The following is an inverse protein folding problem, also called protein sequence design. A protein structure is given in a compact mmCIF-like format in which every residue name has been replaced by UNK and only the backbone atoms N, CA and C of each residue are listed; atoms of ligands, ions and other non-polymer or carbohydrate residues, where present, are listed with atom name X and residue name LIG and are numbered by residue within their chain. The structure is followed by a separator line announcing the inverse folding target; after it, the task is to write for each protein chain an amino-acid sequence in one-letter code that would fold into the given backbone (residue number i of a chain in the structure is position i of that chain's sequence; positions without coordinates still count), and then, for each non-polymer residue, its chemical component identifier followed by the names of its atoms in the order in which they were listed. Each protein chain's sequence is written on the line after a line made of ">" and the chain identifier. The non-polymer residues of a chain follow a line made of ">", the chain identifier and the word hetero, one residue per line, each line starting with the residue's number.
data_IF_591206375640
#
_entry.id   IF_591206375640
#
_cell.length_a   1.000
_cell.length_b   1.000
_cell.length_c   1.000
_cell.angle_alpha   90.00
_cell.angle_beta   90.00
_cell.angle_gamma   90.00
#
_symmetry.space_group_name_H-M   'P 1'
#
loop_
_entity.id
_entity.type
_entity.pdbx_description
1 polymer ?
#
# COMPACT_ATOMS: atom_id res chain seq x y z
N UNK A 1 -30.10 -92.51 -3.75
CA UNK A 1 -30.11 -90.82 -4.28
C UNK A 1 -29.83 -90.38 -3.21
N UNK A 2 -28.16 -89.91 -3.32
CA UNK A 2 -27.29 -89.00 -2.31
C UNK A 2 -28.12 -87.84 -2.12
N UNK A 3 -28.43 -87.56 -0.59
CA UNK A 3 -28.61 -85.99 -0.07
C UNK A 3 -27.74 -85.24 -0.53
N UNK A 4 -27.89 -84.02 -0.95
CA UNK A 4 -26.59 -83.35 -1.12
C UNK A 4 -26.53 -81.88 0.33
N UNK A 5 -25.06 -81.93 0.53
CA UNK A 5 -24.68 -81.35 1.73
C UNK A 5 -25.03 -79.46 1.96
N UNK A 6 -25.87 -79.69 3.22
CA UNK A 6 -26.31 -78.19 3.39
C UNK A 6 -24.98 -77.23 3.48
N UNK A 7 -25.10 -76.18 2.67
CA UNK A 7 -23.98 -75.01 2.62
C UNK A 7 -23.55 -74.61 4.17
N UNK A 8 -22.05 -74.64 4.57
CA UNK A 8 -21.89 -74.26 5.65
C UNK A 8 -21.85 -72.50 5.36
N UNK A 9 -22.46 -72.07 6.31
CA UNK A 9 -22.77 -70.69 6.65
C UNK A 9 -21.29 -70.07 6.47
N UNK A 10 -21.19 -68.65 5.87
CA UNK A 10 -19.64 -68.05 5.88
C UNK A 10 -19.17 -67.59 7.51
N UNK A 11 -18.33 -67.44 7.24
CA UNK A 11 -17.83 -66.81 8.68
C UNK A 11 -17.75 -65.53 8.69
N UNK A 12 -18.32 -65.05 10.05
CA UNK A 12 -18.55 -63.41 9.75
C UNK A 12 -16.94 -62.72 10.25
N UNK A 13 -15.83 -62.64 10.24
CA UNK A 13 -14.81 -62.40 9.90
C UNK A 13 -14.82 -61.71 8.42
N UNK A 14 -15.36 -62.34 7.13
CA UNK A 14 -15.13 -61.77 5.92
C UNK A 14 -16.40 -60.73 5.83
N UNK A 15 -16.83 -60.98 6.27
CA UNK A 15 -18.00 -59.52 6.48
C UNK A 15 -17.61 -58.38 6.62
N UNK A 16 -16.64 -58.51 7.83
CA UNK A 16 -15.70 -57.61 8.61
C UNK A 16 -14.90 -56.65 8.12
N UNK A 17 -14.13 -57.58 7.00
CA UNK A 17 -12.81 -57.74 6.38
C UNK A 17 -12.81 -57.16 4.47
N UNK A 18 -14.19 -57.49 4.29
CA UNK A 18 -14.40 -57.17 2.57
C UNK A 18 -15.24 -56.57 2.75
N UNK A 19 -16.30 -56.49 3.14
CA UNK A 19 -17.49 -55.25 3.88
C UNK A 19 -17.39 -54.24 4.99
N UNK A 20 -15.89 -53.86 5.61
CA UNK A 20 -15.64 -53.31 6.76
C UNK A 20 -15.84 -52.16 6.78
N UNK A 21 -16.36 -51.36 5.60
CA UNK A 21 -16.57 -49.95 5.34
C UNK A 21 -18.11 -50.42 6.06
N UNK A 22 -18.83 -49.83 7.06
CA UNK A 22 -20.34 -49.93 6.98
C UNK A 22 -20.47 -49.43 5.59
N UNK A 23 -21.68 -50.23 4.42
CA UNK A 23 -22.43 -49.80 3.27
C UNK A 23 -22.70 -48.22 3.80
N UNK A 24 -21.97 -47.36 3.27
CA UNK A 24 -21.64 -46.03 2.98
C UNK A 24 -23.44 -46.24 2.05
N UNK A 25 -24.65 -46.30 2.39
CA UNK A 25 -25.90 -45.52 2.55
C UNK A 25 -25.82 -44.13 2.24
N UNK A 26 -25.32 -44.15 0.92
CA UNK A 26 -25.46 -42.54 0.46
C UNK A 26 -27.21 -41.97 1.07
N UNK A 27 -27.46 -41.89 2.34
CA UNK A 27 -28.71 -41.30 2.36
C UNK A 27 -28.47 -39.27 1.82
N UNK A 28 -29.43 -38.83 1.21
CA UNK A 28 -29.15 -37.36 1.06
C UNK A 28 -28.95 -36.56 2.38
N UNK A 29 -28.43 -35.68 2.49
CA UNK A 29 -28.32 -34.79 4.00
C UNK A 29 -29.91 -34.35 3.91
N UNK A 30 -30.11 -34.14 5.37
CA UNK A 30 -31.41 -33.85 5.45
C UNK A 30 -32.00 -31.83 4.72
N UNK A 31 -32.84 -31.48 4.65
CA UNK A 31 -33.32 -30.61 3.96
C UNK A 31 -32.45 -29.67 4.78
N UNK A 32 -32.11 -29.46 6.09
CA UNK A 32 -31.52 -27.77 6.09
C UNK A 32 -29.77 -28.22 6.00
N UNK A 33 -29.19 -29.27 5.90
CA UNK A 33 -28.22 -29.26 5.82
C UNK A 33 -27.84 -29.46 3.92
N UNK A 34 -28.50 -29.85 3.24
CA UNK A 34 -28.70 -28.94 2.14
C UNK A 34 -28.79 -27.79 1.79
N UNK A 35 -29.26 -27.11 2.49
CA UNK A 35 -29.31 -25.53 2.12
C UNK A 35 -28.12 -24.96 3.05
N UNK A 36 -27.62 -25.47 3.92
CA UNK A 36 -25.77 -25.38 4.61
C UNK A 36 -25.00 -25.08 3.68
N UNK A 37 -24.70 -26.72 2.92
CA UNK A 37 -24.03 -27.21 2.11
C UNK A 37 -24.01 -26.11 0.79
N UNK A 38 -25.72 -25.93 0.53
CA UNK A 38 -25.31 -24.93 -0.77
C UNK A 38 -25.36 -23.49 -0.84
N UNK A 39 -25.43 -23.09 0.60
CA UNK A 39 -24.92 -21.66 0.79
C UNK A 39 -23.64 -21.85 0.90
N UNK A 40 -22.91 -22.27 1.33
CA UNK A 40 -21.78 -22.31 2.03
C UNK A 40 -20.68 -22.72 0.61
N UNK A 41 -21.11 -23.59 0.02
CA UNK A 41 -20.46 -24.06 -1.46
C UNK A 41 -20.74 -22.90 -2.39
N UNK A 42 -21.79 -22.15 -2.38
CA UNK A 42 -22.00 -21.35 -3.49
C UNK A 42 -21.08 -19.81 -2.96
N UNK A 43 -21.35 -19.42 -1.55
CA UNK A 43 -20.27 -18.61 -1.19
C UNK A 43 -18.53 -18.48 -1.25
N UNK A 44 -18.11 -19.87 -1.31
CA UNK A 44 -17.03 -20.43 -1.29
C UNK A 44 -16.73 -20.32 -2.77
N UNK A 45 -17.49 -20.97 -3.79
CA UNK A 45 -17.50 -21.05 -5.27
C UNK A 45 -17.25 -19.36 -5.77
N UNK A 46 -17.93 -18.34 -5.18
CA UNK A 46 -17.87 -17.17 -5.80
C UNK A 46 -16.40 -16.50 -5.51
N UNK A 47 -15.81 -16.69 -4.25
CA UNK A 47 -14.49 -16.28 -3.53
C UNK A 47 -13.33 -17.14 -4.16
N UNK A 48 -13.66 -18.40 -4.73
CA UNK A 48 -12.58 -18.57 -5.64
C UNK A 48 -12.37 -18.16 -6.93
N UNK A 49 -13.51 -18.29 -7.52
CA UNK A 49 -13.79 -17.48 -8.74
C UNK A 49 -13.09 -16.30 -8.75
N UNK A 50 -13.27 -15.37 -7.81
CA UNK A 50 -12.93 -13.64 -8.23
C UNK A 50 -11.36 -13.88 -7.64
N UNK A 51 -10.77 -14.80 -6.66
CA UNK A 51 -9.71 -14.73 -6.34
C UNK A 51 -8.76 -15.65 -7.98
N UNK A 52 -9.33 -16.36 -8.61
CA UNK A 52 -8.96 -17.16 -9.82
C UNK A 52 -8.63 -16.15 -10.50
N UNK A 53 -9.29 -15.21 -10.50
CA UNK A 53 -9.68 -14.14 -12.31
C UNK A 53 -8.87 -12.64 -11.74
N UNK A 54 -8.65 -12.57 -10.59
CA UNK A 54 -8.08 -11.31 -10.09
C UNK A 54 -6.73 -11.89 -10.30
N UNK A 55 -6.30 -13.10 -9.61
CA UNK A 55 -4.52 -13.40 -10.32
C UNK A 55 -4.28 -13.53 -12.19
N UNK A 56 -5.54 -13.99 -12.65
CA UNK A 56 -5.35 -13.69 -14.00
C UNK A 56 -5.31 -12.27 -14.39
N UNK A 57 -5.74 -11.13 -14.18
CA UNK A 57 -6.10 -9.81 -14.39
C UNK A 57 -4.14 -9.56 -14.50
N UNK A 58 -3.95 -9.77 -12.53
CA UNK A 58 -2.39 -9.38 -12.65
C UNK A 58 -1.47 -9.68 -13.06
N UNK A 59 -1.66 -11.46 -13.96
CA UNK A 59 -0.70 -12.23 -14.60
C UNK A 59 -0.45 -11.81 -15.93
N UNK A 60 -1.55 -11.02 -16.49
CA UNK A 60 -1.89 -10.41 -18.09
C UNK A 60 -1.06 -8.96 -17.77
N UNK A 61 -1.40 -8.09 -17.05
CA UNK A 61 -0.46 -7.36 -16.50
C UNK A 61 1.00 -7.51 -16.25
N UNK A 62 1.37 -7.99 -15.60
CA UNK A 62 2.83 -8.75 -15.59
C UNK A 62 3.26 -8.89 -16.88
N UNK A 63 2.51 -9.91 -17.46
CA UNK A 63 3.36 -10.37 -18.54
C UNK A 63 3.45 -9.05 -19.83
N UNK A 64 2.63 -8.26 -19.73
CA UNK A 64 2.83 -7.16 -20.40
C UNK A 64 3.36 -6.32 -20.35
N UNK A 65 4.34 -6.35 -18.70
CA UNK A 65 5.26 -5.10 -18.76
C UNK A 65 6.95 -5.75 -18.51
N UNK A 66 6.53 -7.52 -18.52
CA UNK A 66 7.82 -8.01 -18.62
C UNK A 66 8.69 -7.92 -19.09
N UNK A 67 8.98 -7.49 -20.85
CA UNK A 67 9.35 -7.45 -21.65
C UNK A 67 10.50 -6.36 -21.30
N UNK A 68 10.33 -5.30 -20.40
CA UNK A 68 10.70 -4.73 -19.72
C UNK A 68 12.12 -4.51 -18.90
N UNK A 69 11.73 -5.44 -18.07
CA UNK A 69 13.10 -6.71 -17.11
C UNK A 69 13.60 -7.40 -18.47
N UNK A 70 13.59 -8.06 -19.61
CA UNK A 70 14.45 -8.40 -20.41
C UNK A 70 15.27 -7.40 -21.24
N UNK A 71 15.52 -6.52 -21.19
CA UNK A 71 16.36 -5.26 -21.64
C UNK A 71 17.56 -5.09 -21.09
N UNK A 72 18.57 -5.55 -21.65
CA UNK A 72 20.10 -5.30 -20.29
C UNK A 72 20.41 -3.82 -20.80
N UNK A 73 20.76 -3.76 -19.03
CA UNK A 73 21.22 -2.09 -18.83
C UNK A 73 22.76 -2.38 -18.62
N UNK A 74 23.57 -1.46 -19.01
CA UNK A 74 25.35 -1.31 -18.90
C UNK A 74 25.46 -1.19 -16.98
N UNK A 75 26.34 -2.21 -16.87
CA UNK A 75 27.17 -2.00 -15.45
C UNK A 75 27.03 -0.72 -14.41
N UNK A 76 26.92 0.07 -15.45
CA UNK A 76 27.79 1.71 -14.77
C UNK A 76 25.92 2.77 -15.12
N UNK A 77 24.82 1.59 -15.02
CA UNK A 77 23.63 2.28 -15.00
C UNK A 77 22.44 1.65 -14.49
N UNK A 78 22.08 2.72 -13.68
CA UNK A 78 20.80 2.37 -12.72
C UNK A 78 19.69 2.71 -13.73
N UNK A 79 18.51 1.61 -13.14
CA UNK A 79 17.19 1.26 -13.83
C UNK A 79 16.53 3.13 -13.38
N UNK A 80 15.67 3.77 -13.92
CA UNK A 80 15.03 4.69 -13.79
C UNK A 80 13.92 4.52 -12.55
N UNK A 81 13.79 5.34 -11.50
CA UNK A 81 13.25 5.27 -10.04
C UNK A 81 11.78 6.10 -10.16
N UNK A 82 10.74 5.29 -9.29
CA UNK A 82 9.40 5.42 -9.14
C UNK A 82 9.04 6.04 -7.97
N UNK A 83 8.98 7.24 -7.27
CA UNK A 83 8.49 7.45 -6.02
C UNK A 83 7.00 7.29 -5.95
N UNK A 84 6.79 6.49 -4.91
CA UNK A 84 5.77 5.83 -4.14
C UNK A 84 5.12 6.54 -3.05
N UNK A 85 4.07 7.06 -3.08
CA UNK A 85 3.45 7.66 -1.38
C UNK A 85 2.24 7.36 -1.37
N UNK A 86 2.83 6.74 -0.05
CA UNK A 86 1.13 5.97 0.65
C UNK A 86 1.22 6.38 2.08
N UNK A 87 -0.01 7.02 2.45
CA UNK A 87 -0.80 7.58 3.78
C UNK A 87 -1.70 6.29 4.36
N UNK A 88 -1.78 6.39 5.46
CA UNK A 88 -2.92 6.02 6.21
C UNK A 88 -4.21 6.50 5.84
N UNK A 89 -5.29 5.80 5.29
CA UNK A 89 -6.59 5.63 5.03
C UNK A 89 -7.02 6.50 6.39
N UNK A 90 -8.43 7.51 5.96
CA UNK A 90 -9.38 8.06 6.73
C UNK A 90 -9.63 7.37 8.07
N UNK A 91 -9.53 7.30 8.99
CA UNK A 91 -9.63 6.57 10.16
C UNK A 91 -9.10 5.03 10.52
N UNK A 92 -8.52 4.72 9.66
CA UNK A 92 -7.44 3.52 9.99
C UNK A 92 -6.04 3.58 9.68
N UNK A 93 -4.99 2.78 10.38
CA UNK A 93 -3.76 2.57 9.84
C UNK A 93 -2.95 2.16 8.76
N UNK A 94 -1.77 2.68 8.83
CA UNK A 94 -0.82 2.50 7.52
C UNK A 94 -0.72 1.16 7.02
N UNK A 95 -0.93 -0.20 7.83
CA UNK A 95 -1.13 -1.35 7.46
C UNK A 95 -2.08 -1.66 5.99
N UNK A 96 -3.16 -0.94 5.89
CA UNK A 96 -3.82 -1.18 4.64
C UNK A 96 -3.78 -0.49 3.77
N UNK A 97 -2.81 0.22 3.94
CA UNK A 97 -2.44 0.85 2.64
C UNK A 97 -1.18 -0.22 2.20
N UNK A 98 -0.29 -0.57 2.77
CA UNK A 98 0.70 -1.20 2.86
C UNK A 98 0.46 -2.78 1.91
N UNK A 99 -0.79 -3.17 2.70
CA UNK A 99 -0.99 -4.53 2.39
C UNK A 99 -1.68 -4.27 0.61
N UNK A 100 -2.21 -3.22 0.17
CA UNK A 100 -3.02 -2.84 -0.78
C UNK A 100 -1.56 -3.04 -1.62
N UNK A 101 -0.72 -2.01 -1.78
CA UNK A 101 0.47 -1.74 -2.32
C UNK A 101 1.23 -3.08 -2.44
N UNK A 102 1.18 -4.06 -1.78
CA UNK A 102 1.98 -5.40 -1.78
C UNK A 102 1.03 -5.81 -3.00
N UNK A 103 -0.03 -5.71 -2.77
CA UNK A 103 -1.00 -7.20 -2.99
C UNK A 103 -1.50 -6.44 -4.93
N UNK A 104 -1.84 -4.99 -5.22
CA UNK A 104 -2.01 -4.64 -6.14
C UNK A 104 -0.83 -3.71 -7.07
N UNK A 105 -0.15 -3.02 -6.89
CA UNK A 105 0.91 -2.19 -6.96
C UNK A 105 2.25 -2.83 -7.43
N UNK A 106 2.81 -3.67 -6.37
CA UNK A 106 4.53 -4.32 -6.02
C UNK A 106 4.37 -5.24 -7.42
N UNK A 107 3.55 -6.79 -7.28
CA UNK A 107 3.88 -7.39 -8.29
C UNK A 107 4.24 -6.80 -9.92
N UNK A 108 3.25 -5.66 -10.29
CA UNK A 108 3.24 -4.97 -11.74
C UNK A 108 4.62 -4.73 -11.94
N UNK A 109 5.04 -3.68 -11.12
CA UNK A 109 6.64 -2.98 -10.80
C UNK A 109 7.86 -3.78 -10.97
N UNK A 110 7.70 -4.60 -9.96
CA UNK A 110 8.39 -5.96 -9.86
C UNK A 110 8.74 -6.53 -11.17
N UNK A 111 7.43 -7.05 -12.04
CA UNK A 111 7.72 -7.73 -13.15
C UNK A 111 8.67 -6.94 -14.31
N UNK A 112 8.23 -5.53 -14.21
CA UNK A 112 8.94 -4.58 -15.13
C UNK A 112 10.50 -4.36 -14.45
N UNK A 113 10.94 -4.62 -13.59
CA UNK A 113 11.98 -4.60 -13.28
C UNK A 113 12.05 -2.83 -13.35
N UNK A 114 11.48 -2.25 -12.51
CA UNK A 114 11.44 -0.74 -12.22
C UNK A 114 11.74 -0.45 -10.79
N UNK A 115 12.46 0.42 -10.76
CA UNK A 115 13.13 0.63 -9.39
C UNK A 115 12.31 1.44 -8.71
N UNK A 116 11.77 1.28 -7.17
CA UNK A 116 10.48 2.04 -6.43
C UNK A 116 11.16 2.49 -5.11
N UNK A 117 10.75 3.64 -4.43
CA UNK A 117 10.79 4.01 -3.18
C UNK A 117 9.14 4.66 -2.90
N UNK A 118 9.04 3.86 -1.59
CA UNK A 118 8.19 3.90 -0.90
C UNK A 118 8.21 4.97 0.64
N UNK A 119 8.03 5.92 0.29
CA UNK A 119 7.21 7.33 1.10
C UNK A 119 6.27 7.01 1.90
N UNK A 120 6.39 6.55 3.13
CA UNK A 120 4.80 6.11 3.93
C UNK A 120 4.45 7.26 5.13
N UNK A 121 3.42 7.92 4.80
CA UNK A 121 2.49 9.08 5.50
C UNK A 121 1.88 7.78 7.17
N UNK A 122 2.24 7.67 8.09
CA UNK A 122 1.29 7.18 9.17
C UNK A 122 0.57 8.03 10.17
N UNK A 123 0.83 9.34 9.87
CA UNK A 123 -0.34 10.37 10.41
C UNK A 123 -0.59 11.07 9.19
N UNK A 124 -1.72 11.92 9.20
CA UNK A 124 -2.09 13.05 8.51
C UNK A 124 -1.20 14.63 8.46
N UNK A 125 -0.91 14.82 6.87
CA UNK A 125 -0.24 15.44 7.27
C UNK A 125 1.43 15.39 6.77
N UNK A 126 1.79 14.28 7.12
CA UNK A 126 3.20 14.08 7.08
C UNK A 126 3.39 13.88 5.37
N UNK A 127 2.95 13.07 5.06
CA UNK A 127 3.20 13.29 3.19
C UNK A 127 3.52 14.72 2.97
N UNK A 128 2.50 15.29 3.17
CA UNK A 128 2.26 16.82 2.77
C UNK A 128 3.41 17.55 3.17
N UNK A 129 3.81 17.65 4.58
CA UNK A 129 5.50 18.17 4.59
C UNK A 129 6.58 17.54 4.03
N UNK A 130 6.81 15.87 3.85
CA UNK A 130 7.78 14.97 3.29
C UNK A 130 7.72 16.20 1.97
N UNK A 131 6.83 16.32 1.07
CA UNK A 131 6.75 16.41 -0.95
C UNK A 131 7.15 18.02 -0.53
N UNK A 132 6.98 18.95 0.47
CA UNK A 132 7.50 20.38 0.67
C UNK A 132 8.64 20.20 0.62
N UNK A 133 9.26 19.50 1.90
CA UNK A 133 10.56 19.14 2.28
C UNK A 133 11.29 19.20 1.10
N UNK A 134 11.33 18.23 0.88
CA UNK A 134 12.31 17.15 -0.15
C UNK A 134 12.24 18.70 -1.77
N UNK A 135 11.14 18.97 -1.81
CA UNK A 135 10.68 20.48 -2.95
C UNK A 135 11.85 21.53 -2.39
N UNK A 136 11.81 21.55 -1.13
CA UNK A 136 12.69 22.72 -0.09
C UNK A 136 14.02 22.28 -0.88
N UNK A 137 14.75 20.95 0.05
CA UNK A 137 16.01 20.82 -0.40
C UNK A 137 16.21 20.65 -2.47
N UNK A 138 15.56 20.64 -3.13
CA UNK A 138 15.70 20.64 -4.57
C UNK A 138 16.04 22.71 -4.77
N UNK A 139 15.42 23.25 -4.17
CA UNK A 139 15.51 24.31 -3.98
C UNK A 139 16.78 25.18 -3.72
N UNK A 140 17.16 24.07 -2.51
CA UNK A 140 18.73 24.69 -1.57
C UNK A 140 19.95 24.02 -2.31
N UNK A 141 19.45 23.39 -3.35
CA UNK A 141 20.69 22.40 -4.24
C UNK A 141 21.11 21.70 -2.75
N UNK A 142 20.36 21.07 -2.17
CA UNK A 142 20.53 20.02 -0.85
C UNK A 142 19.91 18.83 -1.82
N UNK A 143 20.87 17.31 -1.50
CA UNK A 143 20.71 16.34 -2.10
C UNK A 143 19.25 15.80 -1.18
N UNK A 144 18.43 15.06 -2.05
CA UNK A 144 17.54 13.96 -1.03
C UNK A 144 18.20 12.78 -0.28
N UNK A 145 18.42 13.32 1.40
CA UNK A 145 19.22 12.52 2.17
C UNK A 145 17.39 12.08 2.77
N UNK A 146 16.31 11.87 1.96
CA UNK A 146 15.20 11.11 2.64
C UNK A 146 15.52 10.10 2.51
N UNK A 147 15.58 9.28 3.80
CA UNK A 147 15.70 7.86 3.93
C UNK A 147 16.36 7.51 5.25
N UNK A 148 16.85 6.03 5.85
CA UNK A 148 17.84 5.48 6.42
C UNK A 148 19.06 6.36 6.05
N UNK A 149 20.03 6.35 7.61
CA UNK A 149 21.60 7.02 6.98
C UNK A 149 22.14 5.88 5.85
N UNK A 150 21.60 4.41 5.60
CA UNK A 150 22.20 3.70 5.01
C UNK A 150 21.77 4.00 3.22
N UNK A 151 20.42 4.19 3.30
CA UNK A 151 20.46 5.29 1.82
C UNK A 151 20.56 6.23 1.53
N UNK A 152 20.92 6.77 2.12
CA UNK A 152 21.90 8.19 2.09
C UNK A 152 23.25 8.13 1.69
N UNK A 153 23.81 7.05 2.44
CA UNK A 153 25.28 6.53 2.11
C UNK A 153 25.39 6.10 0.89
N UNK A 154 24.15 5.23 0.40
CA UNK A 154 23.92 4.47 -0.69
C UNK A 154 23.93 5.50 -2.09
N UNK A 155 23.63 6.15 -2.01
CA UNK A 155 23.07 7.79 -2.76
C UNK A 155 24.92 8.61 -3.15
N UNK A 156 25.31 8.00 -1.80
CA UNK A 156 26.64 9.00 -1.80
C UNK A 156 28.10 8.37 -2.69
N UNK A 157 27.81 6.76 -2.32
CA UNK A 157 28.37 5.83 -3.51
C UNK A 157 27.90 5.73 -4.26
N UNK A 158 26.97 6.02 -4.77
CA UNK A 158 26.56 5.96 -5.92
C UNK A 158 26.83 6.96 -7.02
N UNK A 159 27.30 7.95 -6.34
CA UNK A 159 27.49 9.24 -7.05
C UNK A 159 29.23 9.16 -6.70
N UNK A 160 29.63 9.07 -5.95
CA UNK A 160 31.38 9.09 -6.14
C UNK A 160 31.92 7.76 -7.10
N UNK A 161 30.75 6.28 -7.44
CA UNK A 161 30.98 5.58 -8.24
C UNK A 161 30.74 5.94 -9.83
N UNK A 162 30.07 7.29 -10.27
CA UNK A 162 29.80 7.98 -11.32
C UNK A 162 28.48 7.21 -11.69
N UNK A 163 28.03 6.43 -10.92
CA UNK A 163 26.64 5.03 -11.69
C UNK A 163 25.40 6.71 -12.11
N UNK A 164 25.33 6.80 -13.59
CA UNK A 164 24.09 7.16 -13.89
C UNK A 164 22.73 6.19 -13.69
N UNK A 165 21.83 7.66 -13.60
CA UNK A 165 20.58 6.82 -14.32
C UNK A 165 19.79 6.67 -15.36
N UNK A 166 19.40 5.69 -15.69
CA UNK A 166 18.30 5.80 -17.04
C UNK A 166 17.75 7.08 -17.76
N UNK A 167 17.87 6.74 -18.76
CA UNK A 167 17.20 8.30 -19.49
C UNK A 167 15.93 7.86 -19.66
N UNK A 168 15.23 8.20 -18.75
CA UNK A 168 13.81 8.32 -18.91
C UNK A 168 12.89 8.89 -17.95
N UNK A 169 11.65 9.31 -17.95
CA UNK A 169 10.62 10.29 -16.88
C UNK A 169 10.51 8.83 -16.10
N UNK A 170 11.24 10.00 -14.75
CA UNK A 170 11.23 9.18 -13.13
C UNK A 170 9.44 9.20 -13.28
N UNK A 171 8.99 8.81 -12.15
CA UNK A 171 7.58 8.97 -11.97
C UNK A 171 7.42 9.10 -10.52
N UNK A 172 5.95 9.68 -10.15
CA UNK A 172 5.35 9.81 -9.01
C UNK A 172 4.08 9.14 -8.95
N UNK A 173 3.98 7.89 -8.01
CA UNK A 173 2.48 7.30 -8.15
C UNK A 173 2.22 7.95 -6.30
N UNK A 174 0.94 7.86 -6.68
CA UNK A 174 0.42 8.65 -5.38
C UNK A 174 -1.03 7.35 -4.81
N UNK A 175 -1.16 6.80 -3.99
CA UNK A 175 -2.07 5.74 -3.61
C UNK A 175 -3.08 6.53 -2.74
N UNK A 176 -3.91 6.49 -3.44
CA UNK A 176 -5.40 6.95 -2.85
C UNK A 176 -5.78 8.29 -2.62
N UNK A 177 -6.38 8.74 -2.84
CA UNK A 177 -7.75 10.48 -3.08
C UNK A 177 -6.81 11.23 -1.46
N UNK A 178 -6.96 10.72 -0.72
CA UNK A 178 -6.45 11.32 0.60
C UNK A 178 -4.75 11.97 0.47
N UNK A 179 -4.28 10.90 -0.05
CA UNK A 179 -2.41 10.84 -0.07
C UNK A 179 -2.31 11.88 -1.50
N UNK A 180 -3.35 11.92 -2.41
CA UNK A 180 -3.56 12.99 -3.64
C UNK A 180 -3.53 14.40 -3.05
N UNK A 181 -4.41 14.58 -1.95
CA UNK A 181 -4.58 15.86 -1.52
C UNK A 181 -3.39 16.47 -0.86
N UNK A 182 -3.09 15.77 -0.04
CA UNK A 182 -1.23 15.98 0.58
C UNK A 182 -0.43 15.99 -0.21
N UNK A 183 -0.06 15.17 -1.00
CA UNK A 183 0.79 15.81 -1.92
C UNK A 183 1.07 16.78 -2.82
N UNK A 184 -0.28 16.74 -3.62
CA UNK A 184 -0.52 18.58 -3.95
C UNK A 184 -0.40 19.81 -3.32
N UNK A 185 -0.69 19.41 -2.12
CA UNK A 185 -0.72 20.52 -1.25
C UNK A 185 0.79 20.71 -0.56
N UNK A 186 1.24 19.74 -0.75
CA UNK A 186 2.98 19.57 -0.62
C UNK A 186 3.99 20.06 -1.11
N UNK A 187 3.04 20.33 -2.96
CA UNK A 187 3.72 20.57 -3.85
C UNK A 187 3.64 22.11 -4.09
N UNK A 188 2.56 22.62 -3.43
CA UNK A 188 2.29 23.96 -3.66
C UNK A 188 3.00 24.34 -2.60
N UNK A 189 3.07 24.05 -1.36
CA UNK A 189 3.83 24.42 -0.19
C UNK A 189 5.27 24.60 -0.23
N UNK A 190 5.60 23.77 -0.88
CA UNK A 190 7.37 23.61 -1.17
C UNK A 190 7.97 24.38 -2.40
N UNK A 191 6.96 25.14 -3.81
CA UNK A 191 7.65 26.18 -4.68
C UNK A 191 7.18 27.12 -4.10
N UNK A 192 5.79 27.50 -3.35
CA UNK A 192 5.31 28.76 -3.31
C UNK A 192 5.68 29.44 -2.22
N UNK A 193 6.49 28.17 -1.13
CA UNK A 193 6.62 28.61 0.19
C UNK A 193 8.06 29.32 0.65
N UNK A 194 8.03 30.01 1.64
CA UNK A 194 9.56 29.86 1.74
C UNK A 194 10.40 28.47 1.80
N UNK A 195 11.83 28.73 1.59
CA UNK A 195 12.38 27.40 1.19
C UNK A 195 13.21 27.31 2.37
N UNK A 196 13.29 28.17 3.50
CA UNK A 196 13.40 28.00 4.86
C UNK A 196 12.70 28.22 6.01
N UNK A 197 12.48 26.97 6.55
CA UNK A 197 11.30 27.27 7.93
C UNK A 197 12.35 27.35 9.44
N UNK A 198 12.44 28.73 9.97
CA UNK A 198 13.31 29.34 11.09
C UNK A 198 12.73 27.90 12.09
N UNK A 199 13.22 26.59 11.75
CA UNK A 199 12.25 25.54 13.02
C UNK A 199 12.90 24.33 13.18
N UNK A 200 13.95 24.19 11.84
CA UNK A 200 14.16 22.50 11.67
C UNK A 200 15.58 21.78 12.34
N UNK A 201 15.99 22.78 13.11
CA UNK A 201 17.19 22.65 14.55
C UNK A 201 16.37 21.71 15.49
N UNK A 202 14.98 21.67 15.77
CA UNK A 202 14.48 21.27 16.88
C UNK A 202 14.10 19.43 16.36
N UNK A 203 13.96 19.13 15.46
CA UNK A 203 13.01 17.97 14.34
C UNK A 203 14.47 16.90 14.06
N UNK A 204 16.10 17.44 13.89
CA UNK A 204 16.65 16.23 13.60
C UNK A 204 17.24 15.66 15.35
N UNK A 205 17.30 16.23 16.22
CA UNK A 205 17.28 16.08 17.62
C UNK A 205 16.29 14.13 18.34
N UNK A 206 15.09 14.60 17.70
CA UNK A 206 14.60 13.37 17.45
C UNK A 206 14.40 12.13 16.70
N UNK A 207 15.58 11.70 15.71
CA UNK A 207 15.99 10.91 15.05
C UNK A 207 16.53 9.79 16.10
N UNK A 208 16.87 10.33 17.02
CA UNK A 208 17.50 9.07 18.24
C UNK A 208 16.44 8.43 18.57
N UNK A 209 15.73 8.82 19.25
CA UNK A 209 14.59 8.25 19.97
C UNK A 209 13.32 6.96 19.09
N UNK A 210 13.76 6.77 17.91
CA UNK A 210 12.64 5.53 17.40
C UNK A 210 13.59 4.34 17.46
N UNK A 211 13.00 2.71 17.96
CA UNK A 211 13.73 1.84 17.93
C UNK A 211 13.59 1.51 15.92
N UNK A 212 14.84 1.18 15.49
CA UNK A 212 15.09 0.48 14.33
C UNK A 212 13.94 -0.30 13.45
N UNK A 213 12.91 -0.18 13.43
CA UNK A 213 12.22 -1.28 12.24
C UNK A 213 12.96 -1.69 11.27
N UNK A 214 13.18 -3.06 11.15
CA UNK A 214 13.87 -3.50 10.35
C UNK A 214 13.16 -3.69 9.10
N UNK A 215 13.71 -3.04 8.06
CA UNK A 215 12.71 -3.19 6.48
C UNK A 215 12.52 -4.31 6.25
N UNK A 216 11.62 -4.90 5.88
CA UNK A 216 11.22 -6.40 5.31
C UNK A 216 11.75 -6.25 3.74
N UNK A 217 12.77 -5.83 3.74
CA UNK A 217 13.57 -6.76 2.27
C UNK A 217 14.67 -8.40 2.44
N UNK A 218 14.20 -8.89 2.55
CA UNK A 218 14.96 -10.03 2.04
C UNK A 218 14.47 -10.75 0.13
N UNK A 219 15.43 -10.28 -0.03
CA UNK A 219 15.85 -10.67 -1.54
C UNK A 219 15.43 -12.52 -1.57
N UNK A 220 15.51 -13.02 -2.84
CA UNK A 220 15.19 -13.89 -3.70
C UNK A 220 16.67 -14.78 -3.11
N UNK A 221 16.25 -15.65 -2.52
CA UNK A 221 17.32 -17.06 -2.30
C UNK A 221 16.86 -17.96 -0.79
N UNK A 222 15.52 -18.77 -1.35
CA UNK A 222 15.20 -19.89 -0.72
C UNK A 222 14.41 -20.58 -1.70
N UNK A 223 15.24 -21.04 -2.92
CA UNK A 223 14.89 -22.33 -3.54
C UNK A 223 16.27 -22.58 -3.79
N UNK A 224 16.30 -24.14 -2.47
CA UNK A 224 17.21 -25.17 -3.23
C UNK A 224 17.15 -25.94 -1.53
N UNK A 225 16.61 -26.55 -1.19
CA UNK A 225 17.12 -27.66 -0.10
C UNK A 225 18.15 -28.70 0.07
N UNK A 226 19.22 -28.21 0.78
CA UNK A 226 20.35 -29.04 0.86
C UNK A 226 20.19 -29.69 2.61
N UNK A 227 20.33 -30.88 2.64
CA UNK A 227 20.45 -31.89 3.46
C UNK A 227 21.05 -31.50 4.95
N UNK A 228 20.05 -31.38 6.04
CA UNK A 228 20.51 -31.30 7.29
C UNK A 228 20.96 -32.41 8.02
N UNK A 229 22.36 -33.19 7.98
CA UNK A 229 22.14 -34.46 8.99
C UNK A 229 22.81 -33.74 10.72
N UNK A 230 21.86 -34.12 11.77
CA UNK A 230 22.24 -35.09 13.07
C UNK A 230 23.52 -33.97 13.52
N UNK A 231 23.11 -33.40 14.99
CA UNK A 231 23.10 -34.69 16.24
C UNK A 231 23.22 -33.62 17.49
N UNK A 232 22.22 -33.88 18.14
CA UNK A 232 22.64 -34.07 19.64
C UNK A 232 22.57 -32.84 20.66
N UNK A 233 21.76 -32.38 21.87
CA UNK A 233 22.18 -33.11 23.12
C UNK A 233 22.10 -31.22 24.18
N UNK A 234 21.26 -31.24 24.59
CA UNK A 234 20.78 -30.32 25.90
C UNK A 234 21.60 -31.10 27.25
N UNK A 235 21.06 -30.69 28.26
CA UNK A 235 19.58 -29.81 29.25
C UNK A 235 20.04 -29.08 30.31
N UNK A 236 19.00 -28.49 30.41
CA UNK A 236 18.57 -27.34 32.37
C UNK A 236 18.57 -28.67 33.03
N UNK A 237 18.75 -27.91 34.50
CA UNK A 237 17.25 -27.76 35.00
C UNK A 237 17.40 -26.98 35.97
N UNK A 238 16.01 -26.82 37.08
CA UNK A 238 15.12 -26.39 37.32
C UNK A 238 14.13 -25.18 37.92
N UNK A 239 12.73 -24.68 37.55
CA UNK A 239 11.84 -24.17 38.51
C UNK A 239 11.71 -24.26 40.39
N UNK A 240 11.07 -23.30 40.60
CA UNK A 240 9.94 -22.95 41.29
C UNK A 240 10.11 -21.58 41.38
N UNK A 241 8.42 -21.21 41.30
CA UNK A 241 6.89 -21.26 41.65
C UNK A 241 6.56 -19.49 42.86
N UNK A 242 5.63 -19.03 42.69
CA UNK A 242 5.07 -18.14 43.74
C UNK A 242 5.49 -17.02 43.79
N UNK A 243 4.96 -15.99 43.60
CA UNK A 243 3.42 -15.48 43.80
C UNK A 243 2.60 -14.14 44.78
N UNK A 244 2.60 -12.95 44.89
CA UNK A 244 1.95 -12.55 45.23
C UNK A 244 1.72 -10.15 44.88
N UNK A 245 0.99 -10.43 44.74
CA UNK A 245 0.72 -8.45 44.31
C UNK A 245 1.11 -7.88 45.57
N UNK A 246 1.57 -6.73 45.13
CA UNK A 246 1.76 -5.60 45.76
C UNK A 246 1.36 -4.43 45.03
N UNK A 247 0.61 -3.55 45.35
CA UNK A 247 0.11 -2.22 44.33
C UNK A 247 1.30 -1.24 45.57
N UNK A 248 2.47 -0.36 44.97
CA UNK A 248 2.18 0.79 45.77
C UNK A 248 2.93 1.85 44.84
N UNK A 249 2.56 3.35 44.90
CA UNK A 249 2.17 4.10 43.41
C UNK A 249 3.57 4.65 42.80
N UNK A 250 3.68 5.02 42.07
CA UNK A 250 4.20 6.33 41.67
C UNK A 250 4.07 6.85 40.53
N UNK A 251 3.52 8.38 40.97
CA UNK A 251 3.44 9.86 40.60
C UNK A 251 3.51 9.35 39.49
N UNK A 252 1.82 10.22 39.20
CA UNK A 252 1.59 11.00 37.91
C UNK A 252 3.07 11.99 37.61
N UNK A 253 3.75 11.75 36.57
CA UNK A 253 4.51 12.85 35.90
C UNK A 253 3.51 12.95 34.62
N UNK A 254 3.04 14.46 34.53
CA UNK A 254 2.38 14.69 33.59
C UNK A 254 3.92 14.71 32.68
N UNK A 255 3.39 13.99 31.56
CA UNK A 255 4.69 13.84 30.26
C UNK A 255 3.80 15.02 29.58
N UNK A 256 4.52 16.75 29.61
CA UNK A 256 3.96 17.52 28.82
C UNK A 256 3.75 17.08 27.29
N UNK A 257 3.05 17.81 26.54
CA UNK A 257 2.28 17.25 25.29
C UNK A 257 3.50 17.18 24.21
N UNK A 258 3.74 16.42 23.47
CA UNK A 258 4.93 15.37 22.84
C UNK A 258 4.29 17.03 21.47
N UNK A 259 4.81 17.67 20.94
CA UNK A 259 5.04 18.72 19.75
C UNK A 259 4.93 18.21 18.50
N UNK A 260 3.81 18.35 17.75
CA UNK A 260 3.91 18.08 16.39
C UNK A 260 5.36 17.37 15.77
N UNK A 261 5.10 16.08 15.10
CA UNK A 261 6.01 16.19 14.72
C UNK A 261 7.04 16.76 13.61
N UNK A 262 6.00 17.22 12.66
CA UNK A 262 6.08 18.15 11.55
C UNK A 262 5.27 19.45 11.59
N UNK A 263 5.67 20.85 11.26
CA UNK A 263 5.05 21.97 11.10
C UNK A 263 3.76 21.87 10.28
N UNK A 264 3.07 23.09 10.82
CA UNK A 264 1.55 23.47 10.60
C UNK A 264 2.02 23.56 9.02
N UNK A 265 0.59 24.07 7.53
CA UNK A 265 1.49 24.09 6.39
C UNK A 265 1.79 25.80 6.38
N UNK A 266 2.62 26.13 5.84
CA UNK A 266 3.48 27.61 6.03
C UNK A 266 2.44 28.17 4.82
N UNK A 267 1.72 27.93 3.83
CA UNK A 267 1.31 29.04 2.89
C UNK A 267 -0.48 28.07 3.10
N UNK A 268 -1.48 29.00 3.51
CA UNK A 268 -2.73 28.54 2.64
C UNK A 268 -3.08 28.77 1.95
N UNK A 269 -4.00 27.82 1.09
CA UNK A 269 -4.75 27.67 -0.33
C UNK A 269 -5.26 28.77 -0.63
N UNK A 270 -5.40 29.90 0.42
CA UNK A 270 -6.32 30.89 -0.52
C UNK A 270 -5.18 31.72 -0.75
N UNK A 271 -3.73 31.88 -0.69
CA UNK A 271 -2.79 32.62 -0.85
C UNK A 271 -1.80 31.89 -2.20
N UNK A 272 -2.41 30.70 -2.83
CA UNK A 272 -1.69 30.21 -3.51
C UNK A 272 -1.84 31.13 -4.82
N UNK A 273 -3.07 31.90 -5.25
CA UNK A 273 -2.75 32.77 -6.14
C UNK A 273 -1.98 33.79 -6.06
N UNK A 274 -1.55 34.30 -4.84
CA UNK A 274 -0.99 35.40 -4.53
C UNK A 274 0.51 35.81 -4.47
N UNK A 275 1.02 33.80 -4.44
CA UNK A 275 2.36 33.52 -4.09
C UNK A 275 3.25 33.66 -5.65
N UNK A 276 4.97 34.09 -4.98
CA UNK A 276 5.84 34.26 -6.36
C UNK A 276 6.45 33.05 -6.39
N UNK A 277 6.32 32.38 -7.80
CA UNK A 277 6.95 30.96 -7.96
C UNK A 277 7.94 31.47 -8.20
N UNK A 278 9.40 30.49 -7.43
CA UNK A 278 10.53 30.66 -7.55
C UNK A 278 11.41 30.36 -8.73
N UNK A 279 12.42 30.87 -9.52
CA UNK A 279 13.02 31.05 -10.89
C UNK A 279 13.51 29.20 -11.10
N UNK A 280 13.80 28.89 -9.59
CA UNK A 280 14.01 27.22 -9.58
C UNK A 280 13.15 26.59 -9.82
N UNK A 281 11.99 26.51 -10.18
CA UNK A 281 11.16 25.76 -10.63
C UNK A 281 11.22 25.35 -12.15
N UNK A 282 11.09 24.01 -12.10
CA UNK A 282 11.34 23.34 -13.43
C UNK A 282 10.48 23.92 -14.35
N UNK A 283 10.61 23.42 -15.55
CA UNK A 283 9.42 23.91 -16.57
C UNK A 283 8.46 22.68 -16.57
N UNK A 284 9.01 21.30 -16.37
CA UNK A 284 7.82 20.66 -16.09
C UNK A 284 8.02 19.66 -15.15
N UNK A 285 7.13 19.34 -14.39
CA UNK A 285 7.22 18.21 -13.24
C UNK A 285 7.19 16.81 -13.90
N UNK A 286 7.88 15.91 -13.19
CA UNK A 286 7.46 14.41 -12.77
C UNK A 286 6.40 13.75 -12.97
N UNK A 287 5.74 13.00 -14.41
CA UNK A 287 4.86 12.45 -14.31
C UNK A 287 4.08 12.20 -13.09
N UNK A 288 2.68 12.16 -12.74
CA UNK A 288 2.09 11.32 -11.49
C UNK A 288 1.10 10.71 -12.20
N UNK A 289 0.59 9.88 -11.51
CA UNK A 289 -0.40 8.80 -11.52
C UNK A 289 -1.12 8.70 -9.85
N UNK A 290 -2.19 8.70 -9.99
CA UNK A 290 -3.25 7.99 -9.07
C UNK A 290 -3.52 7.00 -8.85
N UNK A 291 -3.59 6.04 -8.22
CA UNK A 291 -3.68 4.70 -8.08
C UNK A 291 -5.07 4.75 -7.13
N UNK A 292 -6.56 4.07 -7.36
CA UNK A 292 -7.65 4.28 -6.31
C UNK A 292 -7.64 3.63 -5.30
N UNK A 293 -7.77 3.67 -3.92
CA UNK A 293 -7.63 3.26 -2.93
C UNK A 293 -9.18 3.53 -2.10
N UNK A 294 -9.81 2.44 -2.29
CA UNK A 294 -11.42 1.97 -2.08
C UNK A 294 -11.13 1.67 -0.82
N UNK A 295 -11.23 2.53 0.29
CA UNK A 295 -11.14 2.13 1.99
C UNK A 295 -12.70 2.21 2.88
N UNK A 296 -13.54 1.42 2.91
CA UNK A 296 -14.61 1.52 3.32
C UNK A 296 -14.97 1.35 4.73
N UNK A 297 -14.83 2.17 5.75
CA UNK A 297 -15.36 1.53 7.25
C UNK A 297 -16.89 1.49 7.65
N UNK A 298 -16.75 0.69 8.58
CA UNK A 298 -18.34 0.52 9.38
C UNK A 298 -18.82 -0.77 9.16
N UNK A 299 -20.02 -1.16 10.17
CA UNK A 299 -20.83 -2.07 10.27
C UNK A 299 -21.78 -1.86 9.47
N UNK A 300 -22.58 -0.86 8.90
CA UNK A 300 -23.58 -0.63 8.29
C UNK A 300 -23.52 -1.06 6.80
N UNK A 301 -22.24 -0.66 6.57
CA UNK A 301 -21.67 -0.94 4.78
C UNK A 301 -20.85 -2.18 4.59
N UNK A 302 -21.36 -3.01 5.42
CA UNK A 302 -20.84 -4.74 5.58
C UNK A 302 -21.35 -5.26 3.85
N UNK A 303 -22.61 -4.82 3.74
CA UNK A 303 -23.26 -5.79 2.34
C UNK A 303 -22.47 -4.71 1.26
N UNK A 304 -21.99 -3.62 1.27
CA UNK A 304 -20.76 -3.40 0.02
C UNK A 304 -19.65 -3.57 -0.11
N UNK A 305 -19.11 -3.71 1.71
CA UNK A 305 -17.61 -4.13 1.80
C UNK A 305 -17.75 -5.79 0.90
N UNK A 306 -18.45 -6.64 1.50
CA UNK A 306 -18.84 -8.14 0.57
C UNK A 306 -19.01 -7.99 -0.57
N UNK A 307 -20.02 -6.87 -1.05
CA UNK A 307 -19.85 -6.78 -2.69
C UNK A 307 -18.36 -6.39 -3.10
N UNK A 308 -17.78 -5.27 -3.09
CA UNK A 308 -16.60 -5.54 -3.14
C UNK A 308 -15.02 -6.44 -2.74
N UNK A 309 -15.48 -6.76 -1.75
CA UNK A 309 -14.44 -8.30 -1.68
C UNK A 309 -14.84 -9.37 -2.77
N UNK A 310 -16.12 -9.28 -3.45
CA UNK A 310 -16.48 -10.39 -3.97
C UNK A 310 -16.34 -9.95 -5.95
N UNK A 311 -16.13 -8.51 -6.26
CA UNK A 311 -15.39 -8.27 -7.32
C UNK A 311 -13.47 -7.37 -7.28
N UNK A 312 -13.16 -7.88 -6.57
CA UNK A 312 -11.91 -7.56 -6.53
C UNK A 312 -11.26 -7.59 -7.88
N UNK A 313 -11.66 -8.41 -9.09
CA UNK A 313 -10.61 -8.70 -9.94
C UNK A 313 -11.12 -7.36 -10.69
N UNK A 314 -11.79 -6.84 -10.95
CA UNK A 314 -12.50 -5.07 -11.75
C UNK A 314 -11.37 -4.50 -11.03
N UNK A 315 -10.93 -4.14 -9.71
CA UNK A 315 -10.12 -3.07 -9.24
C UNK A 315 -8.70 -3.73 -9.26
N UNK A 316 -8.60 -4.77 -9.25
CA UNK A 316 -7.20 -5.51 -10.12
C UNK A 316 -6.77 -5.00 -11.18
N UNK A 317 -8.14 -5.22 -12.16
CA UNK A 317 -7.93 -4.86 -13.70
C UNK A 317 -7.40 -3.31 -13.37
N UNK A 318 -7.84 -2.56 -13.20
CA UNK A 318 -8.34 -1.14 -13.00
C UNK A 318 -6.94 -0.91 -12.38
N UNK A 319 -6.62 -1.01 -11.26
CA UNK A 319 -5.00 -0.83 -10.73
C UNK A 319 -4.31 -0.98 -11.72
N UNK A 320 -3.49 -2.43 -12.09
CA UNK A 320 -2.67 -3.06 -12.60
C UNK A 320 -2.45 -2.10 -14.51
N UNK A 321 -3.54 -1.93 -14.35
CA UNK A 321 -3.58 -1.07 -16.01
C UNK A 321 -2.89 -0.12 -15.58
N UNK A 322 -3.32 0.99 -14.56
CA UNK A 322 -2.87 2.45 -14.19
C UNK A 322 -1.22 2.40 -13.83
N UNK A 323 -0.81 0.91 -13.01
CA UNK A 323 0.68 0.52 -12.85
C UNK A 323 1.27 0.26 -14.19
N UNK A 324 0.82 -0.13 -14.87
CA UNK A 324 1.26 -0.46 -16.09
C UNK A 324 2.22 0.33 -16.70
N UNK A 325 0.83 1.51 -17.36
CA UNK A 325 0.82 2.70 -17.67
C UNK A 325 2.29 3.70 -16.96
N UNK A 326 2.26 3.76 -15.86
CA UNK A 326 3.64 3.84 -15.31
C UNK A 326 5.12 2.86 -15.63
N UNK A 327 5.25 1.58 -15.70
CA UNK A 327 5.96 1.06 -16.08
C UNK A 327 6.67 1.26 -17.54
N UNK A 328 5.40 1.38 -18.45
CA UNK A 328 5.67 1.86 -20.11
C UNK A 328 6.56 3.09 -20.01
N UNK A 329 6.17 3.96 -18.89
CA UNK A 329 6.85 5.38 -19.19
C UNK A 329 6.34 6.37 -20.14
N UNK A 330 5.48 5.94 -20.26
CA UNK A 330 4.32 7.17 -21.35
C UNK A 330 3.15 8.14 -20.67
N UNK A 331 3.34 9.30 -20.77
CA UNK A 331 3.22 10.30 -20.60
C UNK A 331 2.36 11.53 -21.05
N UNK A 332 1.45 12.27 -20.47
CA UNK A 332 0.79 13.37 -21.38
C UNK A 332 0.78 14.22 -20.54
N UNK A 333 0.88 15.74 -20.56
CA UNK A 333 0.14 17.10 -20.23
C UNK A 333 -1.67 16.43 -19.69
N UNK A 334 -1.67 16.74 -18.45
CA UNK A 334 -3.18 17.34 -17.89
C UNK A 334 -3.82 17.78 -18.84
N UNK A 335 -5.13 17.94 -19.26
CA UNK A 335 -5.84 18.71 -20.47
C UNK A 335 -6.50 19.27 -19.21
N UNK A 336 -7.35 19.11 -18.51
CA UNK A 336 -8.05 20.01 -17.51
C UNK A 336 -7.33 20.24 -15.80
N UNK A 337 -7.44 21.49 -15.51
CA UNK A 337 -7.83 21.53 -13.97
C UNK A 337 -8.51 20.46 -13.09
N UNK A 338 -9.63 20.21 -13.49
CA UNK A 338 -11.01 18.93 -13.56
C UNK A 338 -10.67 18.16 -13.06
N UNK A 339 -9.36 17.73 -14.01
CA UNK A 339 -8.63 15.66 -14.01
C UNK A 339 -8.33 15.92 -12.45
N UNK A 340 -7.35 16.72 -12.55
CA UNK A 340 -6.75 17.01 -11.19
C UNK A 340 -7.49 17.18 -9.87
N UNK A 341 -8.44 17.60 -9.81
CA UNK A 341 -9.38 18.31 -8.69
C UNK A 341 -10.75 17.42 -8.62
N UNK A 342 -11.00 16.56 -10.09
CA UNK A 342 -12.07 15.38 -9.87
C UNK A 342 -11.09 13.60 -9.77
N UNK A 343 -9.80 13.85 -9.16
CA UNK A 343 -9.14 12.37 -9.36
C UNK A 343 -10.09 11.76 -8.33
N UNK A 344 -10.58 10.48 -8.88
CA UNK A 344 -11.30 9.51 -7.68
C UNK A 344 -12.36 10.01 -6.69
N UNK A 345 -12.62 11.13 -7.07
CA UNK A 345 -13.79 11.70 -6.19
C UNK A 345 -15.03 11.00 -5.46
N UNK A 346 -15.03 10.07 -5.72
CA UNK A 346 -15.56 8.55 -5.17
C UNK A 346 -15.29 7.96 -3.86
N UNK A 347 -14.16 8.26 -3.85
CA UNK A 347 -13.39 7.84 -2.53
C UNK A 347 -13.42 8.75 -1.61
N UNK A 348 -13.66 9.52 -1.59
CA UNK A 348 -14.25 10.67 -0.48
C UNK A 348 -15.55 10.32 0.19
N UNK A 349 -16.20 9.99 -0.77
CA UNK A 349 -17.61 9.29 -0.43
C UNK A 349 -17.66 8.59 0.50
N UNK A 350 -16.51 7.00 0.66
CA UNK A 350 -16.36 6.44 1.52
C UNK A 350 -15.47 6.52 2.80
N UNK A 351 -15.35 7.62 3.24
CA UNK A 351 -14.78 7.86 4.27
C UNK A 351 -16.04 7.74 5.40
N UNK A 352 -15.30 7.72 6.99
CA UNK A 352 -15.94 7.65 7.56
C UNK A 352 -16.84 8.68 8.03
N UNK A 353 -17.88 9.03 8.19
CA UNK A 353 -18.53 10.30 8.30
C UNK A 353 -17.95 10.85 9.76
N UNK A 354 -18.08 9.84 10.71
CA UNK A 354 -18.38 10.36 12.17
C UNK A 354 -16.64 10.45 12.13
N UNK A 355 -16.13 9.82 11.02
CA UNK A 355 -14.62 10.38 11.58
C UNK A 355 -14.34 11.94 10.89
N UNK A 356 -14.84 12.22 9.35
CA UNK A 356 -14.53 13.58 9.44
C UNK A 356 -15.20 14.47 9.90
N UNK A 357 -16.47 14.21 10.23
CA UNK A 357 -17.40 15.34 11.47
C UNK A 357 -16.49 15.69 12.66
N UNK A 358 -15.77 14.52 13.29
CA UNK A 358 -14.76 15.17 14.31
C UNK A 358 -13.42 15.73 13.93
N UNK A 359 -13.16 15.76 12.61
CA UNK A 359 -12.20 16.19 12.26
C UNK A 359 -12.03 17.62 11.91
N UNK A 360 -13.74 17.99 11.28
CA UNK A 360 -13.72 19.31 10.82
C UNK A 360 -14.16 20.36 12.09
N UNK A 361 -15.00 19.51 12.86
CA UNK A 361 -15.17 20.45 14.43
C UNK A 361 -13.90 20.57 15.50
N UNK A 362 -12.61 19.75 15.06
CA UNK A 362 -11.46 19.80 15.90
C UNK A 362 -12.11 19.24 17.22
N UNK A 363 -12.81 18.90 17.58
CA UNK A 363 -13.41 18.05 18.50
C UNK A 363 -12.51 16.14 18.61
N UNK A 364 -11.60 15.77 17.55
CA UNK A 364 -10.21 14.91 18.01
C UNK A 364 -9.66 16.62 18.80
N UNK A 365 -10.12 15.82 20.41
CA UNK A 365 -8.77 16.62 21.08
C UNK A 365 -7.88 15.75 20.65
N UNK A 366 -6.91 16.62 20.52
CA UNK A 366 -5.19 15.65 19.83
C UNK A 366 -4.96 14.98 21.44
N UNK A 367 -5.27 13.87 21.51
CA UNK A 367 -4.89 12.84 22.02
C UNK A 367 -3.48 13.30 22.26
N UNK A 368 -3.45 13.77 23.60
CA UNK A 368 -1.71 13.59 23.78
C UNK A 368 -0.83 12.96 23.08
N UNK A 369 -0.48 12.31 22.53
CA UNK A 369 -0.02 11.45 21.52
C UNK A 369 -0.17 12.01 20.19
N UNK A 370 -0.84 12.39 19.47
CA UNK A 370 -1.55 12.87 18.02
C UNK A 370 -1.73 14.12 17.73
N UNK A 371 -0.96 15.01 18.16
CA UNK A 371 -0.87 16.70 18.10
C UNK A 371 -1.20 17.62 17.08
N UNK A 372 -1.29 16.57 15.62
CA UNK A 372 -1.92 17.29 14.60
C UNK A 372 -2.39 16.32 13.55
N UNK A 373 -3.83 16.43 13.60
CA UNK A 373 -4.58 15.74 12.91
C UNK A 373 -4.68 16.86 11.49
N UNK A 374 -4.28 17.46 10.85
CA UNK A 374 -4.27 18.33 9.94
C UNK A 374 -5.64 18.16 9.31
N UNK A 375 -6.48 19.41 9.12
CA UNK A 375 -7.53 19.52 8.22
C UNK A 375 -7.44 19.14 6.90
N UNK A 376 -6.52 19.43 6.10
CA UNK A 376 -6.49 19.12 4.97
C UNK A 376 -6.85 17.95 3.99
N UNK A 377 -7.27 17.25 4.75
CA UNK A 377 -7.95 16.02 3.91
C UNK A 377 -9.67 16.43 3.88
N UNK A 378 -9.74 17.15 3.98
CA UNK A 378 -11.08 17.15 4.69
C UNK A 378 -11.66 18.54 4.00
N UNK A 379 -10.36 20.03 3.73
CA UNK A 379 -10.79 21.03 2.74
C UNK A 379 -10.73 20.37 1.21
N UNK A 380 -11.55 21.48 0.46
CA UNK A 380 -11.46 21.62 -0.84
C UNK A 380 -9.97 21.44 -1.57
N UNK A 381 -9.76 20.30 -2.29
CA UNK A 381 -8.43 20.72 -3.02
C UNK A 381 -8.75 21.67 -4.15
N UNK A 382 -7.68 23.16 -3.48
CA UNK A 382 -7.36 24.78 -3.91
C UNK A 382 -5.96 23.94 -4.71
N UNK A 383 -6.30 24.60 -6.20
CA UNK A 383 -4.93 24.19 -6.87
C UNK A 383 -4.07 25.34 -7.84
N UNK A 384 -3.20 25.73 -7.82
CA UNK A 384 -2.39 26.64 -8.44
C UNK A 384 -1.83 26.25 -10.18
N UNK A 385 -2.89 27.45 -11.38
CA UNK A 385 -2.60 26.90 -12.11
C UNK A 385 -1.42 26.17 -12.95
N UNK A 386 -0.61 27.69 -12.36
CA UNK A 386 0.71 27.37 -12.45
C UNK A 386 1.49 26.31 -12.54
N UNK A 387 1.30 25.84 -11.12
CA UNK A 387 1.81 24.66 -11.04
C UNK A 387 1.32 23.28 -11.34
N UNK A 388 -0.27 23.45 -12.02
CA UNK A 388 -0.91 22.07 -12.75
C UNK A 388 -0.38 22.10 -14.29
N UNK A 389 -0.51 23.70 -14.55
CA UNK A 389 -0.11 23.26 -16.44
C UNK A 389 1.61 22.96 -16.59
N UNK A 390 2.39 22.88 -15.19
CA UNK A 390 3.63 21.83 -15.70
C UNK A 390 3.62 20.65 -15.37
N UNK A 391 2.07 19.69 -14.77
CA UNK A 391 2.23 18.71 -14.37
C UNK A 391 1.48 18.02 -15.46
N UNK A 392 2.31 16.61 -15.31
CA UNK A 392 2.09 15.65 -16.36
C UNK A 392 1.62 14.36 -15.65
N UNK A 393 0.66 13.68 -16.55
CA UNK A 393 0.22 11.84 -15.97
C UNK A 393 0.59 10.88 -17.07
N UNK A 394 0.62 10.04 -16.52
CA UNK A 394 0.94 8.49 -16.71
C UNK A 394 -0.22 8.22 -17.73
N UNK A 395 0.00 7.78 -18.92
CA UNK A 395 -1.04 7.63 -19.88
C UNK A 395 -0.84 6.06 -20.66
N UNK A 396 -1.58 5.18 -20.52
CA UNK A 396 -1.50 4.01 -21.37
C UNK A 396 -1.57 3.77 -22.84
N UNK A 397 -0.53 3.75 -23.45
CA UNK A 397 -0.65 3.82 -24.75
C UNK A 397 -1.15 2.63 -25.57
N UNK A 398 -2.35 3.45 -26.61
CA UNK A 398 -3.75 3.48 -27.57
C UNK A 398 -3.31 1.97 -27.90
N UNK A 399 -2.41 1.53 -28.24
CA UNK A 399 -1.63 0.25 -29.20
C UNK A 399 -2.05 -0.82 -28.27
N UNK A 400 -2.07 -0.97 -27.05
CA UNK A 400 -2.44 -2.04 -25.75
C UNK A 400 -3.98 -2.26 -25.12
N UNK A 401 -4.89 -1.55 -25.70
CA UNK A 401 -5.85 -0.89 -24.82
C UNK A 401 -7.41 -2.21 -25.81
N UNK A 402 -7.17 -2.91 -26.70
CA UNK A 402 -8.27 -3.34 -27.34
C UNK A 402 -8.57 -4.20 -26.95
N UNK A 403 -7.19 -5.53 -26.27
CA UNK A 403 -7.32 -7.19 -26.22
C UNK A 403 -7.38 -6.79 -24.40
N UNK A 404 -7.73 -5.58 -23.83
CA UNK A 404 -7.91 -5.64 -22.17
C UNK A 404 -9.33 -7.05 -22.14
N UNK A 405 -9.45 -8.06 -21.41
CA UNK A 405 -10.47 -9.20 -21.45
C UNK A 405 -11.09 -7.95 -20.51
N UNK A 406 -12.70 -8.06 -21.19
CA UNK A 406 -13.27 -7.32 -20.32
C UNK A 406 -14.05 -8.03 -19.43
N UNK A 407 -13.35 -7.97 -18.37
CA UNK A 407 -13.73 -8.22 -17.40
C UNK A 407 -15.29 -7.99 -16.67
N UNK A 408 -16.63 -8.50 -17.48
CA UNK A 408 -17.69 -8.08 -16.95
C UNK A 408 -18.19 -8.50 -15.60
#
# INVERSE_FOLDING_TARGET
>A
MAEAPVPKKPNPAFEYVMFGLPKFKAKLPSKPWLVFFGVVATWTGLVVYDRREKRKAQEYWCDRVSHLAQKPLPPSQLPRKVTIYLASPPGDGITSAREYFKEYVKPVLVAAAVDYEVVEGRRTGEIRWKVAERTRRIRRGEEDTEGTDKEAAIKAHEKQAGIIREEGPGGVVVVGRHTWKEYLRGLHEGWLGPADIQGDGLLESNKKDMPELQPVVSSISDILPAESTEESKSPDPPVTADGEKEKEGKTEEEKAPKKPQFPSPTILQAEYPSATLPPSAPESFQPTKVVPFPHLLGFLNTPFRVHRYLTQRRLMDHVSREVASIALGTYEPYQSREDITGAYNIEEADWPKKWVDRLSKGDIEDNKDEPLREKTIVEELHVDGRIIDRMKRFVLPEDSGTDSPEFE
#
